data_IF_994970746248
#
_entry.id   IF_994970746248
#
_cell.length_a   1.000
_cell.length_b   1.000
_cell.length_c   1.000
_cell.angle_alpha   90.00
_cell.angle_beta   90.00
_cell.angle_gamma   90.00
#
_symmetry.space_group_name_H-M   'P 1'
#
loop_
_entity.id
_entity.type
_entity.pdbx_description
1 polymer ?
#
# COMPACT_ATOMS: atom_id res chain seq x y z
N UNK A 1 -35.90 16.07 26.90
CA UNK A 1 -34.80 15.90 26.94
C UNK A 1 -33.65 16.97 26.21
N UNK A 2 -33.81 17.85 26.12
CA UNK A 2 -32.70 18.60 25.19
C UNK A 2 -31.10 18.05 25.31
N UNK A 3 -30.98 17.77 23.71
CA UNK A 3 -29.24 17.32 23.84
C UNK A 3 -28.55 18.49 23.55
N UNK A 4 -26.88 17.93 24.19
CA UNK A 4 -26.24 18.41 24.22
C UNK A 4 -25.78 19.31 23.05
N UNK A 5 -25.79 18.98 21.37
CA UNK A 5 -26.23 19.86 20.31
C UNK A 5 -27.27 20.55 20.18
N UNK A 6 -28.41 20.84 21.01
CA UNK A 6 -29.45 21.14 20.71
C UNK A 6 -29.13 22.67 21.53
N UNK A 7 -28.75 22.54 22.31
CA UNK A 7 -27.68 23.40 24.00
C UNK A 7 -26.98 24.20 22.79
N UNK A 8 -26.26 24.11 22.43
CA UNK A 8 -24.52 24.82 21.52
C UNK A 8 -25.90 25.26 20.60
N UNK A 9 -26.35 25.02 19.80
CA UNK A 9 -26.92 25.92 18.75
C UNK A 9 -27.45 27.14 19.53
N UNK A 10 -28.47 26.69 20.21
CA UNK A 10 -29.24 27.86 21.30
C UNK A 10 -28.46 28.69 21.64
N UNK A 11 -27.12 28.18 22.22
CA UNK A 11 -26.45 29.09 22.74
C UNK A 11 -25.63 30.04 21.97
N UNK A 12 -25.24 29.36 20.72
CA UNK A 12 -24.36 30.15 19.95
C UNK A 12 -25.72 31.27 19.28
N UNK A 13 -26.66 30.68 18.77
CA UNK A 13 -27.98 31.91 18.55
C UNK A 13 -27.79 33.11 19.80
N UNK A 14 -27.62 32.73 21.05
CA UNK A 14 -28.06 33.39 21.91
C UNK A 14 -26.92 34.48 21.73
N UNK A 15 -25.67 34.63 21.30
CA UNK A 15 -24.89 35.19 21.14
C UNK A 15 -25.09 36.06 19.67
N UNK A 16 -25.51 35.37 18.70
CA UNK A 16 -25.47 35.74 17.90
C UNK A 16 -23.91 36.22 17.21
N UNK A 17 -22.89 35.89 17.18
CA UNK A 17 -22.07 35.76 16.42
C UNK A 17 -20.65 34.48 17.06
N UNK A 18 -19.74 34.40 16.23
CA UNK A 18 -18.79 33.83 16.63
C UNK A 18 -18.12 33.40 17.89
N UNK A 19 -18.64 32.32 18.87
CA UNK A 19 -17.86 32.60 19.78
C UNK A 19 -17.15 31.57 20.47
N UNK A 20 -16.40 32.08 21.41
CA UNK A 20 -15.06 30.98 22.15
C UNK A 20 -15.32 30.04 23.11
N UNK A 21 -15.32 28.59 22.81
CA UNK A 21 -15.73 27.65 23.51
C UNK A 21 -15.93 27.87 24.92
N UNK A 22 -14.66 28.98 25.82
CA UNK A 22 -14.36 28.85 27.28
C UNK A 22 -16.14 30.03 27.15
N UNK A 23 -17.17 30.39 26.34
CA UNK A 23 -17.92 31.55 26.82
C UNK A 23 -19.25 30.48 26.23
N UNK A 24 -19.16 29.63 25.40
CA UNK A 24 -19.99 28.75 25.24
C UNK A 24 -20.61 27.96 26.77
N UNK A 25 -19.48 27.22 26.93
CA UNK A 25 -19.27 26.28 27.93
C UNK A 25 -20.02 27.39 29.60
N UNK A 26 -19.25 28.42 29.32
CA UNK A 26 -19.54 29.25 30.60
C UNK A 26 -21.38 29.51 30.38
N UNK A 27 -21.65 30.08 29.56
CA UNK A 27 -23.21 30.19 29.07
C UNK A 27 -23.68 29.08 29.58
N UNK A 28 -23.58 28.03 28.98
CA UNK A 28 -24.43 26.69 29.06
C UNK A 28 -24.83 26.06 30.81
N UNK A 29 -23.34 26.72 31.35
CA UNK A 29 -23.43 25.87 33.10
C UNK A 29 -24.10 27.03 33.82
N UNK A 30 -23.85 28.76 33.32
CA UNK A 30 -24.58 29.20 34.26
C UNK A 30 -25.98 29.68 33.73
N UNK A 31 -26.42 29.27 32.93
CA UNK A 31 -27.98 29.06 33.42
C UNK A 31 -28.83 27.42 33.09
N UNK A 32 -27.88 26.37 33.36
CA UNK A 32 -28.31 25.11 34.10
C UNK A 32 -28.79 24.35 32.19
N UNK A 33 -28.54 24.99 31.66
CA UNK A 33 -29.05 24.65 30.15
C UNK A 33 -29.19 23.28 30.08
N UNK A 34 -27.54 22.37 29.99
CA UNK A 34 -27.14 21.03 30.83
C UNK A 34 -26.17 21.04 31.65
N UNK A 35 -26.22 19.62 32.47
CA UNK A 35 -25.81 19.13 33.18
C UNK A 35 -24.59 18.31 32.51
N UNK A 36 -23.25 18.17 33.01
CA UNK A 36 -21.94 17.76 32.27
C UNK A 36 -21.88 16.69 33.33
N UNK A 37 -21.69 15.54 32.77
CA UNK A 37 -21.83 13.93 33.69
C UNK A 37 -19.81 13.72 34.14
N UNK A 38 -18.98 14.76 33.92
CA UNK A 38 -17.53 14.28 33.41
C UNK A 38 -16.78 14.34 34.88
N UNK A 39 -16.17 13.82 35.26
CA UNK A 39 -15.35 13.19 36.32
C UNK A 39 -13.99 13.60 35.78
N UNK A 40 -13.65 14.51 34.89
CA UNK A 40 -12.24 15.26 34.10
C UNK A 40 -12.50 17.01 35.03
N UNK A 41 -11.61 17.59 35.27
CA UNK A 41 -11.03 18.90 35.19
C UNK A 41 -11.02 19.72 34.51
N UNK A 42 -11.70 19.53 32.83
CA UNK A 42 -11.90 20.46 32.11
C UNK A 42 -13.04 19.76 31.16
N UNK A 43 -14.50 20.03 31.39
CA UNK A 43 -15.74 19.88 30.87
C UNK A 43 -15.72 20.54 29.49
N UNK A 44 -15.13 21.63 29.57
CA UNK A 44 -15.05 22.27 27.98
C UNK A 44 -14.60 21.50 26.54
N UNK A 45 -13.94 20.26 27.11
CA UNK A 45 -12.86 19.51 25.91
C UNK A 45 -14.34 18.73 24.85
N UNK A 46 -15.62 18.16 26.24
CA UNK A 46 -16.81 17.63 25.60
C UNK A 46 -17.51 19.03 24.30
N UNK A 47 -17.98 19.92 25.17
CA UNK A 47 -18.09 21.14 23.88
C UNK A 47 -17.34 21.55 22.32
N UNK A 48 -16.30 21.50 22.80
CA UNK A 48 -15.50 21.39 21.82
C UNK A 48 -15.57 19.90 20.75
N UNK A 49 -15.05 18.92 21.60
CA UNK A 49 -15.35 17.42 20.85
C UNK A 49 -16.34 17.68 19.88
N UNK A 50 -17.58 18.34 20.76
CA UNK A 50 -19.26 18.25 19.69
C UNK A 50 -18.70 19.10 18.77
N UNK A 51 -18.32 20.17 19.00
CA UNK A 51 -18.50 21.34 18.19
C UNK A 51 -17.94 20.98 17.13
N UNK A 52 -16.50 20.26 16.90
CA UNK A 52 -15.60 20.24 16.19
C UNK A 52 -15.84 18.74 15.54
N UNK A 53 -16.35 18.00 15.96
CA UNK A 53 -16.89 16.82 14.84
C UNK A 53 -18.37 16.77 13.88
N UNK A 54 -19.04 18.09 13.96
CA UNK A 54 -19.53 18.74 12.91
C UNK A 54 -19.11 20.04 12.97
N UNK A 55 -18.10 20.20 12.39
CA UNK A 55 -17.10 21.63 12.37
C UNK A 55 -16.74 21.13 10.60
N UNK A 56 -17.68 22.13 9.80
CA UNK A 56 -17.31 21.86 7.82
C UNK A 56 -15.84 21.93 8.07
N UNK A 57 -14.93 22.93 8.87
CA UNK A 57 -13.05 22.91 8.68
C UNK A 57 -12.71 22.89 9.52
N UNK A 58 -13.42 21.30 10.71
CA UNK A 58 -12.23 21.09 11.28
C UNK A 58 -11.46 19.83 10.97
N UNK A 59 -10.03 19.41 12.08
CA UNK A 59 -9.42 18.49 11.70
C UNK A 59 -9.89 17.05 12.44
N UNK A 60 -11.66 17.47 12.82
CA UNK A 60 -11.62 16.13 14.02
C UNK A 60 -11.59 15.33 13.41
N UNK A 61 -11.36 13.71 13.78
CA UNK A 61 -10.76 12.70 13.40
C UNK A 61 -12.06 11.76 12.83
N UNK A 62 -13.14 12.67 13.25
CA UNK A 62 -14.63 11.52 12.88
C UNK A 62 -15.67 12.77 12.51
N UNK A 63 -15.84 13.13 11.67
CA UNK A 63 -17.05 13.94 11.20
C UNK A 63 -18.33 13.25 11.16
N UNK A 64 -19.29 13.82 11.80
CA UNK A 64 -20.93 13.62 11.47
C UNK A 64 -21.18 13.78 9.97
N UNK A 65 -22.27 13.27 9.58
CA UNK A 65 -22.87 13.53 8.17
C UNK A 65 -23.21 14.94 8.23
N UNK A 66 -24.05 15.43 9.42
CA UNK A 66 -24.83 16.74 9.32
C UNK A 66 -23.38 17.73 10.13
N UNK A 67 -23.58 18.74 9.39
CA UNK A 67 -21.97 19.73 9.52
C UNK A 67 -23.51 20.53 9.88
N UNK A 68 -23.03 21.12 11.73
CA UNK A 68 -23.95 22.87 11.79
C UNK A 68 -22.62 23.87 11.98
N UNK A 69 -21.97 23.34 11.80
CA UNK A 69 -20.67 24.19 12.84
C UNK A 69 -19.59 25.16 11.56
N UNK A 70 -18.88 26.08 11.74
CA UNK A 70 -18.16 26.67 11.32
C UNK A 70 -17.01 27.12 12.42
N UNK A 71 -15.83 27.36 12.15
CA UNK A 71 -14.59 27.77 12.87
C UNK A 71 -14.36 29.05 12.18
N UNK A 72 -14.17 29.62 12.69
CA UNK A 72 -13.40 31.37 12.35
C UNK A 72 -12.01 31.32 13.74
N UNK A 73 -10.81 31.45 12.41
CA UNK A 73 -9.83 31.42 12.97
C UNK A 73 -9.26 30.37 14.01
N UNK A 74 -9.02 30.47 15.52
CA UNK A 74 -8.16 29.17 15.91
C UNK A 74 -9.17 28.78 17.10
N UNK A 75 -10.30 29.89 17.77
CA UNK A 75 -10.91 29.39 19.01
C UNK A 75 -12.28 29.71 19.03
N UNK A 76 -12.83 30.55 17.85
CA UNK A 76 -13.96 30.92 17.48
C UNK A 76 -15.03 29.29 16.96
N UNK A 77 -15.99 29.78 17.11
CA UNK A 77 -16.90 28.98 15.94
C UNK A 77 -18.55 29.62 15.70
N UNK A 78 -18.90 29.45 14.98
CA UNK A 78 -20.47 29.86 14.70
C UNK A 78 -21.56 28.75 13.74
N UNK A 79 -22.50 28.92 13.85
CA UNK A 79 -23.91 28.22 13.27
C UNK A 79 -23.23 28.13 11.40
N UNK A 80 -23.71 26.81 10.68
CA UNK A 80 -23.20 27.02 9.10
C UNK A 80 -24.29 27.77 8.67
N UNK A 81 -25.63 27.66 8.97
CA UNK A 81 -26.56 28.78 8.86
C UNK A 81 -25.59 30.56 8.64
N UNK A 82 -25.08 30.83 9.58
CA UNK A 82 -24.84 32.39 9.25
C UNK A 82 -23.85 32.55 8.02
N UNK A 83 -23.12 31.72 7.10
CA UNK A 83 -22.60 31.72 6.31
C UNK A 83 -23.71 32.20 5.10
N UNK A 84 -23.23 32.63 4.39
CA UNK A 84 -23.60 32.75 2.45
C UNK A 84 -22.85 31.50 2.19
N UNK A 85 -23.38 31.15 0.70
CA UNK A 85 -23.11 29.83 0.11
C UNK A 85 -21.97 29.89 -0.11
N UNK A 86 -21.21 30.95 -0.72
CA UNK A 86 -20.10 31.32 -1.49
C UNK A 86 -18.98 31.27 -0.05
N UNK A 87 -19.15 31.20 1.02
CA UNK A 87 -18.24 31.67 2.33
C UNK A 87 -17.92 29.99 2.79
N UNK A 88 -19.22 29.37 2.78
CA UNK A 88 -18.87 27.74 3.02
C UNK A 88 -18.13 27.36 1.66
N UNK A 89 -18.82 27.76 0.62
CA UNK A 89 -17.49 27.32 -1.02
C UNK A 89 -16.21 27.37 -0.62
N UNK A 90 -16.12 28.67 -0.17
CA UNK A 90 -14.26 28.89 0.06
C UNK A 90 -13.78 28.50 1.25
N UNK A 91 -14.23 28.40 2.69
CA UNK A 91 -14.22 27.36 3.90
C UNK A 91 -13.69 25.96 3.51
N UNK A 92 -14.56 25.35 2.43
CA UNK A 92 -14.56 24.02 2.07
C UNK A 92 -13.39 24.13 1.36
N UNK A 93 -12.91 24.91 0.35
CA UNK A 93 -12.05 24.78 -0.58
C UNK A 93 -10.64 25.05 -0.35
N UNK A 94 -10.18 26.14 0.68
CA UNK A 94 -9.25 26.35 1.94
C UNK A 94 -8.98 25.14 2.93
N UNK A 95 -9.95 24.59 3.41
CA UNK A 95 -10.01 23.13 4.01
C UNK A 95 -9.27 22.25 3.29
N UNK A 96 -9.82 21.57 2.02
CA UNK A 96 -9.62 20.97 1.17
C UNK A 96 -8.04 20.56 0.72
N UNK A 97 -7.67 22.08 0.53
CA UNK A 97 -5.77 23.06 0.00
C UNK A 97 -5.49 22.26 0.92
N UNK A 98 -5.60 22.96 2.30
CA UNK A 98 -4.88 22.47 3.21
C UNK A 98 -4.50 20.73 3.67
N UNK A 99 -5.76 20.21 3.63
CA UNK A 99 -5.56 18.38 3.75
C UNK A 99 -4.68 17.81 2.28
N UNK A 100 -5.00 18.72 1.06
CA UNK A 100 -3.44 17.92 0.12
C UNK A 100 -2.48 18.28 0.82
N UNK A 101 -2.41 19.75 1.23
CA UNK A 101 -1.21 20.16 1.27
C UNK A 101 0.03 18.93 2.43
N UNK A 102 -0.65 18.50 3.48
CA UNK A 102 -0.63 18.32 4.47
C UNK A 102 -0.29 16.83 4.43
N UNK A 103 -0.84 15.73 2.99
CA UNK A 103 -0.72 14.34 2.41
C UNK A 103 0.35 14.62 1.57
N UNK A 104 0.64 15.43 0.72
CA UNK A 104 2.14 15.48 0.07
C UNK A 104 3.16 15.64 1.05
N UNK A 105 3.24 16.45 2.13
CA UNK A 105 4.06 16.67 2.76
C UNK A 105 4.26 15.33 3.51
N UNK A 106 3.57 14.80 3.90
CA UNK A 106 3.68 13.26 4.38
C UNK A 106 3.98 11.93 3.45
N UNK A 107 3.77 12.45 2.22
CA UNK A 107 3.97 11.70 0.69
C UNK A 107 5.78 11.69 0.76
N UNK A 108 6.02 13.23 0.90
CA UNK A 108 7.42 13.37 0.84
C UNK A 108 8.11 12.54 1.77
N UNK A 109 8.05 12.36 3.04
CA UNK A 109 8.40 12.04 4.34
C UNK A 109 8.53 10.48 4.11
N UNK A 110 7.39 9.83 3.40
CA UNK A 110 7.43 8.53 3.51
C UNK A 110 8.32 7.94 1.91
N UNK A 111 8.59 8.87 1.00
CA UNK A 111 9.30 8.53 -0.18
C UNK A 111 10.69 8.84 0.19
N UNK A 112 11.15 9.76 1.53
CA UNK A 112 12.41 10.14 2.06
C UNK A 112 12.54 8.51 2.88
N UNK A 113 11.75 8.03 3.21
CA UNK A 113 12.32 7.22 4.42
C UNK A 113 12.18 5.99 3.82
N UNK A 114 11.61 5.38 2.67
CA UNK A 114 11.25 4.45 1.85
C UNK A 114 12.79 3.94 1.06
N UNK A 115 13.49 5.01 1.07
CA UNK A 115 14.56 4.80 0.07
C UNK A 115 14.29 4.99 -1.46
N UNK A 116 13.33 5.52 -1.70
CA UNK A 116 12.74 5.43 -3.30
C UNK A 116 14.20 6.18 -4.05
N UNK A 117 14.74 7.55 -3.50
CA UNK A 117 15.72 8.43 -4.37
C UNK A 117 17.07 7.11 -4.18
N UNK A 118 17.17 6.77 -3.02
CA UNK A 118 18.18 5.28 -3.40
C UNK A 118 18.25 4.46 -4.09
N UNK A 119 16.98 4.02 -4.54
CA UNK A 119 16.71 2.79 -5.23
C UNK A 119 17.21 3.45 -7.08
N UNK A 120 16.44 4.69 -6.87
CA UNK A 120 16.37 5.28 -8.45
C UNK A 120 17.50 5.78 -8.19
N UNK A 121 18.65 5.91 -7.94
CA UNK A 121 19.99 6.54 -7.85
C UNK A 121 20.60 5.16 -8.43
N UNK A 122 20.73 4.18 -7.79
CA UNK A 122 21.24 2.89 -8.11
C UNK A 122 20.04 2.14 -8.99
N UNK A 123 19.25 2.63 -9.94
CA UNK A 123 18.65 2.13 -10.76
C UNK A 123 19.53 3.03 -12.14
N UNK A 124 19.72 4.39 -12.21
CA UNK A 124 20.24 5.16 -13.01
C UNK A 124 21.89 5.10 -13.00
N UNK A 125 22.25 4.77 -11.80
CA UNK A 125 24.08 4.12 -12.29
C UNK A 125 24.24 2.73 -13.27
N UNK A 126 23.26 1.78 -12.66
CA UNK A 126 23.40 0.38 -13.32
C UNK A 126 22.96 1.13 -15.14
N UNK A 127 21.51 2.08 -15.32
CA UNK A 127 21.28 1.97 -16.56
C UNK A 127 22.30 2.77 -17.34
N UNK A 128 23.31 3.67 -16.66
CA UNK A 128 24.61 4.26 -16.96
C UNK A 128 25.80 3.08 -17.72
N UNK A 129 25.80 2.44 -16.49
CA UNK A 129 26.44 1.06 -16.75
C UNK A 129 26.48 0.25 -17.91
N UNK A 130 24.91 -0.32 -18.18
CA UNK A 130 24.70 -0.77 -19.63
C UNK A 130 25.24 0.24 -20.48
N UNK A 131 24.30 0.84 -20.49
CA UNK A 131 24.95 2.00 -21.86
C UNK A 131 26.60 2.16 -22.23
N UNK A 132 26.99 2.24 -21.26
CA UNK A 132 28.61 2.28 -21.53
C UNK A 132 29.06 0.76 -21.84
N UNK A 133 28.89 -0.09 -21.48
CA UNK A 133 28.83 -0.89 -21.96
C UNK A 133 28.61 -1.58 -23.58
N UNK A 134 27.46 -1.51 -24.02
CA UNK A 134 26.35 -1.46 -24.67
C UNK A 134 27.82 -0.83 -26.26
N UNK A 135 27.41 0.64 -25.92
CA UNK A 135 28.33 1.67 -27.03
C UNK A 135 29.46 0.82 -26.99
N UNK A 136 30.46 0.35 -26.09
CA UNK A 136 32.13 -0.09 -25.93
C UNK A 136 31.90 -1.60 -27.17
N UNK A 137 30.70 -2.07 -26.73
CA UNK A 137 30.45 -3.34 -27.36
C UNK A 137 30.09 -2.87 -29.19
N UNK A 138 29.65 -1.85 -29.40
CA UNK A 138 29.46 -1.23 -30.64
C UNK A 138 30.55 -0.78 -31.20
N UNK A 139 31.70 -0.27 -30.33
CA UNK A 139 32.42 0.47 -31.36
C UNK A 139 33.34 -0.56 -31.76
N UNK A 140 33.79 -1.55 -30.69
CA UNK A 140 34.47 -2.86 -31.08
C UNK A 140 33.92 -3.60 -32.42
N UNK A 141 32.60 -4.05 -32.31
CA UNK A 141 32.24 -4.41 -33.78
C UNK A 141 32.79 -3.67 -34.55
N UNK A 142 32.04 -2.23 -35.11
CA UNK A 142 32.54 -1.42 -35.50
C UNK A 142 34.24 -1.66 -36.36
N UNK A 143 35.01 -1.68 -35.03
CA UNK A 143 36.54 -1.64 -35.84
C UNK A 143 37.07 -2.99 -36.14
N UNK A 144 35.92 -3.48 -35.98
CA UNK A 144 36.14 -5.46 -36.44
C UNK A 144 35.81 -5.14 -37.65
N UNK A 145 34.47 -4.70 -37.74
CA UNK A 145 34.10 -4.68 -39.03
C UNK A 145 34.78 -3.61 -40.39
N UNK A 146 35.46 -2.55 -40.00
CA UNK A 146 36.49 -1.57 -40.50
C UNK A 146 37.49 -2.10 -41.02
N UNK A 147 37.88 -2.97 -39.94
CA UNK A 147 39.27 -4.13 -39.98
C UNK A 147 39.61 -4.99 -40.88
N UNK A 148 37.96 -5.74 -40.92
CA UNK A 148 37.68 -6.60 -41.99
C UNK A 148 37.29 -6.13 -43.47
N UNK A 149 36.91 -5.06 -43.57
CA UNK A 149 36.96 -4.26 -44.68
C UNK A 149 38.01 -4.00 -45.61
N UNK A 150 38.90 -3.29 -44.01
CA UNK A 150 40.25 -2.11 -45.22
C UNK A 150 40.96 -3.77 -45.66
N UNK A 151 40.99 -4.67 -44.75
CA UNK A 151 41.79 -6.14 -45.19
C UNK A 151 40.98 -6.59 -46.68
N UNK A 152 39.81 -6.90 -46.74
CA UNK A 152 39.33 -6.87 -47.90
C UNK A 152 39.43 -6.31 -49.17
N UNK A 153 39.58 -4.99 -48.79
CA UNK A 153 39.58 -3.90 -49.64
C UNK A 153 41.44 -4.06 -50.32
N UNK A 154 42.89 -4.20 -49.54
CA UNK A 154 43.81 -4.72 -49.99
C UNK A 154 43.79 -5.62 -50.35
N UNK A 155 42.93 -7.01 -50.57
CA UNK A 155 42.89 -8.23 -51.68
C UNK A 155 42.33 -7.95 -52.68
N UNK A 156 41.46 -7.00 -52.90
CA UNK A 156 41.14 -6.48 -54.03
C UNK A 156 42.29 -5.73 -54.72
N UNK A 157 42.75 -4.75 -54.21
CA UNK A 157 43.51 -3.86 -54.37
C UNK A 157 45.11 -5.12 -55.51
N UNK A 158 44.99 -6.07 -54.28
CA UNK A 158 46.20 -6.73 -54.75
C UNK A 158 46.07 -7.63 -56.05
N UNK A 159 44.66 -8.00 -55.64
CA UNK A 159 44.65 -8.71 -56.86
C UNK A 159 44.03 -8.43 -58.35
N UNK A 160 43.69 -6.77 -58.29
CA UNK A 160 43.40 -6.12 -59.52
C UNK A 160 45.00 -5.36 -59.72
N UNK A 161 46.19 -5.68 -59.14
CA UNK A 161 47.60 -5.03 -59.30
C UNK A 161 47.79 -6.03 -59.89
N UNK A 162 47.93 -7.63 -59.66
CA UNK A 162 48.34 -8.87 -60.23
C UNK A 162 48.12 -8.70 -61.89
N UNK A 163 46.40 -8.44 -61.79
CA UNK A 163 45.75 -8.92 -63.27
C UNK A 163 45.82 -7.81 -64.07
N UNK A 164 46.37 -6.18 -63.51
CA UNK A 164 47.34 -5.45 -64.46
C UNK A 164 48.27 -5.81 -64.68
N UNK A 165 49.32 -6.86 -64.47
CA UNK A 165 50.87 -6.71 -64.68
C UNK A 165 50.36 -8.16 -65.50
N UNK A 166 49.51 -8.77 -65.54
CA UNK A 166 49.20 -10.13 -66.49
C UNK A 166 48.74 -9.16 -67.50
N UNK A 167 47.32 -8.17 -67.36
CA UNK A 167 47.19 -7.58 -69.30
C UNK A 167 48.25 -6.83 -69.88
N UNK A 168 49.48 -6.43 -69.19
CA UNK A 168 50.47 -5.66 -69.44
C UNK A 168 51.71 -6.41 -70.09
N UNK A 169 51.45 -7.94 -69.49
CA UNK A 169 52.36 -8.70 -70.09
C UNK A 169 51.83 -9.59 -71.71
N UNK A 170 50.44 -9.38 -71.88
CA UNK A 170 49.86 -9.89 -72.92
C UNK A 170 49.78 -8.61 -73.86
N UNK A 171 49.68 -7.38 -73.43
CA UNK A 171 49.93 -6.35 -74.25
C UNK A 171 51.01 -6.09 -74.94
N UNK A 172 52.31 -6.92 -74.46
CA UNK A 172 53.42 -6.96 -75.28
C UNK A 172 53.72 -7.34 -75.88
N UNK A 173 52.91 -8.73 -76.43
CA UNK A 173 53.08 -9.74 -77.09
C UNK A 173 51.76 -10.24 -78.15
N UNK A 174 51.47 -8.74 -78.29
CA UNK A 174 50.15 -8.38 -79.76
C UNK A 174 51.03 -8.53 -81.19
N UNK A 175 50.31 -9.37 -81.67
CA UNK A 175 49.89 -9.99 -82.99
C UNK A 175 48.74 -10.60 -83.35
N UNK A 176 47.71 -10.63 -84.15
CA UNK A 176 46.14 -11.05 -83.83
C UNK A 176 45.54 -11.93 -83.03
N UNK A 177 45.78 -12.51 -82.32
CA UNK A 177 45.21 -13.38 -80.74
C UNK A 177 44.24 -12.52 -79.94
N UNK A 178 44.05 -11.37 -80.39
CA UNK A 178 43.13 -10.64 -78.92
C UNK A 178 41.50 -10.65 -79.03
N UNK A 179 40.76 -11.56 -80.03
CA UNK A 179 39.48 -11.51 -79.78
C UNK A 179 39.18 -12.87 -78.68
N UNK A 180 39.95 -13.81 -78.88
CA UNK A 180 39.94 -14.95 -77.77
C UNK A 180 40.65 -14.52 -76.49
N UNK A 181 41.33 -13.90 -76.26
CA UNK A 181 41.97 -13.35 -74.85
C UNK A 181 41.14 -12.84 -74.09
N UNK A 182 40.55 -11.42 -75.09
CA UNK A 182 39.16 -10.48 -74.47
C UNK A 182 38.06 -11.26 -74.11
N UNK A 183 37.52 -12.44 -74.24
CA UNK A 183 36.76 -13.42 -74.38
C UNK A 183 36.84 -13.82 -72.94
N UNK A 184 38.39 -14.59 -72.56
CA UNK A 184 38.66 -15.62 -71.65
C UNK A 184 38.95 -14.15 -70.48
N UNK A 185 39.43 -13.08 -70.86
CA UNK A 185 39.39 -12.17 -69.66
C UNK A 185 38.02 -11.61 -69.01
N UNK A 186 37.04 -11.51 -69.75
CA UNK A 186 35.66 -11.10 -69.23
C UNK A 186 35.22 -12.58 -68.83
N UNK A 187 35.09 -13.64 -68.82
CA UNK A 187 35.20 -14.60 -68.62
C UNK A 187 35.85 -14.97 -66.93
N UNK A 188 36.86 -14.44 -66.66
CA UNK A 188 37.80 -14.21 -65.72
C UNK A 188 36.56 -13.39 -64.81
N UNK A 189 36.49 -12.13 -65.46
CA UNK A 189 35.60 -10.97 -64.79
C UNK A 189 34.83 -11.27 -64.52
N UNK A 190 33.96 -12.42 -64.98
CA UNK A 190 32.56 -12.68 -64.50
C UNK A 190 32.45 -14.27 -63.38
N UNK A 191 33.95 -15.03 -63.38
CA UNK A 191 33.91 -15.99 -62.29
C UNK A 191 34.37 -15.17 -60.82
N UNK A 192 34.89 -13.92 -61.34
CA UNK A 192 35.30 -12.86 -60.36
C UNK A 192 34.60 -12.64 -59.52
N UNK A 193 33.39 -11.88 -60.03
CA UNK A 193 32.36 -10.85 -59.53
C UNK A 193 31.39 -12.07 -59.38
N UNK A 194 31.12 -13.54 -59.97
CA UNK A 194 30.35 -14.26 -59.18
C UNK A 194 30.64 -14.64 -57.47
N UNK A 195 32.33 -15.04 -56.94
CA UNK A 195 33.23 -15.31 -56.64
C UNK A 195 32.61 -14.49 -55.56
N UNK A 196 32.72 -13.13 -55.38
CA UNK A 196 32.41 -11.43 -55.12
C UNK A 196 30.80 -11.87 -54.31
N UNK A 197 29.77 -12.04 -55.15
CA UNK A 197 28.83 -12.09 -54.96
C UNK A 197 28.27 -12.76 -53.57
N UNK A 198 29.15 -14.01 -53.86
CA UNK A 198 28.79 -15.50 -52.84
C UNK A 198 29.61 -15.27 -51.52
N UNK A 199 30.46 -14.69 -51.89
CA UNK A 199 31.51 -14.08 -50.84
C UNK A 199 30.29 -13.10 -49.59
N UNK A 200 29.70 -12.21 -50.32
CA UNK A 200 29.22 -10.89 -49.97
C UNK A 200 27.32 -11.70 -49.19
N UNK A 201 26.91 -12.45 -50.05
CA UNK A 201 25.52 -13.17 -49.98
C UNK A 201 26.08 -14.31 -48.38
N UNK A 202 27.26 -14.81 -48.45
CA UNK A 202 27.49 -15.45 -47.39
C UNK A 202 27.94 -15.32 -46.07
N UNK A 203 28.33 -13.74 -46.33
CA UNK A 203 28.82 -12.73 -44.65
C UNK A 203 27.49 -12.43 -44.40
N UNK A 204 26.59 -11.75 -45.57
CA UNK A 204 25.24 -11.18 -45.01
C UNK A 204 24.77 -12.38 -44.46
N UNK A 205 24.71 -13.52 -44.69
CA UNK A 205 23.92 -14.87 -43.83
C UNK A 205 24.38 -15.05 -42.73
N UNK A 206 26.14 -14.81 -42.84
CA UNK A 206 26.42 -14.85 -41.25
C UNK A 206 26.10 -13.51 -39.92
N UNK A 207 26.17 -12.67 -40.39
CA UNK A 207 25.59 -11.71 -39.89
C UNK A 207 24.08 -11.49 -39.56
N UNK A 208 23.55 -12.11 -40.57
CA UNK A 208 21.82 -12.00 -39.85
C UNK A 208 21.73 -13.37 -39.14
N UNK A 209 22.79 -14.44 -39.27
CA UNK A 209 22.52 -15.85 -38.52
C UNK A 209 22.66 -15.16 -37.01
N UNK A 210 23.96 -14.46 -36.88
CA UNK A 210 24.66 -14.04 -35.76
C UNK A 210 23.59 -12.76 -34.99
N UNK A 211 23.15 -12.24 -35.56
CA UNK A 211 21.98 -11.11 -35.01
C UNK A 211 21.12 -11.57 -34.62
N UNK A 212 20.45 -12.73 -35.30
CA UNK A 212 19.47 -13.49 -34.75
C UNK A 212 19.39 -14.13 -33.60
N UNK A 213 21.09 -14.96 -33.64
CA UNK A 213 21.13 -15.75 -32.07
C UNK A 213 21.14 -14.46 -30.91
N UNK A 214 21.95 -13.40 -31.28
CA UNK A 214 21.68 -12.10 -30.00
C UNK A 214 20.43 -12.29 -29.48
N UNK A 215 19.69 -11.50 -30.81
CA UNK A 215 18.74 -11.20 -30.33
C UNK A 215 17.72 -12.22 -29.42
N UNK A 216 17.99 -13.52 -29.50
CA UNK A 216 17.37 -14.57 -29.06
C UNK A 216 18.00 -14.80 -27.57
N UNK A 217 19.33 -14.60 -27.84
CA UNK A 217 19.85 -14.37 -26.08
C UNK A 217 19.34 -13.10 -25.20
N UNK A 218 19.21 -11.75 -25.93
CA UNK A 218 17.95 -10.52 -25.35
C UNK A 218 17.09 -11.07 -24.70
N UNK A 219 16.60 -11.78 -25.39
CA UNK A 219 14.88 -11.73 -25.41
C UNK A 219 15.23 -13.01 -24.02
N UNK A 220 15.64 -13.89 -24.08
CA UNK A 220 15.56 -15.10 -22.83
C UNK A 220 16.36 -13.98 -21.58
N UNK A 221 17.41 -12.95 -21.84
CA UNK A 221 17.73 -12.74 -20.70
C UNK A 221 16.37 -11.22 -19.93
N UNK A 222 15.91 -10.85 -20.95
CA UNK A 222 14.43 -10.06 -20.56
C UNK A 222 13.17 -10.98 -19.92
N UNK A 223 13.45 -12.12 -20.43
CA UNK A 223 12.52 -13.04 -19.70
C UNK A 223 13.18 -13.69 -18.14
N UNK A 224 14.44 -13.78 -18.68
CA UNK A 224 14.66 -13.77 -16.46
C UNK A 224 15.05 -12.85 -15.94
N UNK A 225 15.41 -11.42 -16.08
CA UNK A 225 15.05 -10.53 -15.94
C UNK A 225 13.91 -10.30 -14.58
N UNK A 226 12.35 -10.12 -15.68
CA UNK A 226 11.18 -10.09 -15.26
C UNK A 226 10.61 -11.25 -14.56
N UNK A 227 10.76 -12.47 -14.81
CA UNK A 227 10.84 -13.70 -13.79
C UNK A 227 11.77 -12.97 -12.49
N UNK A 228 13.10 -13.09 -12.65
CA UNK A 228 13.25 -12.42 -11.45
C UNK A 228 13.14 -10.95 -10.28
N UNK A 229 12.39 -10.05 -11.49
CA UNK A 229 11.88 -8.89 -10.92
C UNK A 229 10.37 -9.63 -9.91
N UNK A 230 9.73 -10.25 -10.57
CA UNK A 230 8.18 -10.53 -10.27
C UNK A 230 8.33 -11.57 -8.33
N UNK A 231 9.58 -12.51 -9.18
CA UNK A 231 9.82 -13.93 -8.09
C UNK A 231 10.43 -12.37 -6.72
N UNK A 232 11.11 -11.63 -6.53
CA UNK A 232 11.73 -10.37 -5.99
C UNK A 232 10.54 -9.96 -5.21
N UNK A 233 9.54 -9.36 -5.90
CA UNK A 233 7.95 -8.46 -5.09
C UNK A 233 7.78 -9.37 -4.61
N UNK A 234 7.16 -10.97 -4.73
CA UNK A 234 6.71 -11.51 -4.83
C UNK A 234 7.25 -12.13 -3.01
N UNK A 235 8.40 -12.42 -2.71
CA UNK A 235 9.22 -12.84 -1.46
C UNK A 235 9.10 -11.54 -0.68
N UNK A 236 9.40 -10.40 -1.22
CA UNK A 236 9.15 -9.22 -0.56
C UNK A 236 7.95 -8.94 -0.13
N UNK A 237 6.55 -9.27 -0.31
CA UNK A 237 5.61 -8.98 0.08
C UNK A 237 5.26 -10.27 0.85
N UNK A 238 5.78 -11.15 0.64
CA UNK A 238 5.39 -12.53 1.38
C UNK A 238 6.14 -12.28 3.02
N UNK A 239 7.65 -11.53 2.95
CA UNK A 239 8.85 -11.25 3.86
C UNK A 239 7.70 -10.15 4.73
N UNK A 240 6.98 -9.16 4.01
CA UNK A 240 6.59 -8.27 5.04
C UNK A 240 4.86 -8.64 5.70
N UNK A 241 4.31 -9.48 5.27
CA UNK A 241 3.37 -10.09 5.56
C UNK A 241 3.66 -11.09 6.69
N UNK A 242 4.94 -11.78 6.55
CA UNK A 242 5.58 -12.40 7.97
C UNK A 242 5.54 -12.03 8.91
N UNK A 243 6.44 -10.76 8.78
CA UNK A 243 6.99 -9.94 9.46
C UNK A 243 5.73 -9.34 10.59
N UNK A 244 5.12 -8.77 9.81
CA UNK A 244 3.68 -8.40 10.02
C UNK A 244 2.98 -9.26 11.01
N UNK A 245 2.82 -10.94 10.73
CA UNK A 245 2.19 -11.70 11.07
C UNK A 245 2.46 -12.07 13.14
N UNK A 246 4.13 -12.08 12.90
CA UNK A 246 5.12 -11.82 13.87
C UNK A 246 5.22 -10.93 14.91
N UNK A 247 4.90 -9.87 13.82
CA UNK A 247 5.00 -8.74 15.19
C UNK A 247 3.71 -8.68 15.57
N UNK A 248 2.75 -9.19 15.23
CA UNK A 248 1.46 -9.06 16.19
C UNK A 248 1.17 -10.55 16.68
N UNK A 249 1.93 -11.01 16.51
CA UNK A 249 2.13 -12.50 17.78
C UNK A 249 2.85 -12.07 18.56
N UNK A 250 4.12 -11.29 18.75
CA UNK A 250 4.86 -11.04 19.89
C UNK A 250 3.79 -9.50 20.71
N UNK A 251 3.10 -8.87 19.70
CA UNK A 251 2.34 -7.74 20.45
C UNK A 251 1.28 -8.62 21.61
N UNK A 252 0.54 -9.86 20.72
CA UNK A 252 -0.34 -10.48 21.21
C UNK A 252 -0.04 -11.19 22.58
N UNK A 253 1.31 -11.56 22.54
CA UNK A 253 1.93 -12.32 24.07
C UNK A 253 2.05 -11.10 25.05
N UNK A 254 2.61 -10.06 24.55
CA UNK A 254 2.79 -8.34 25.43
C UNK A 254 1.48 -8.23 26.06
N UNK A 255 0.81 -8.15 24.87
CA UNK A 255 -0.97 -7.59 25.49
C UNK A 255 -1.46 -8.70 26.51
N UNK A 256 -1.14 -9.86 25.97
CA UNK A 256 -1.72 -11.32 27.14
C UNK A 256 -0.87 -10.99 28.64
N UNK A 257 0.26 -10.71 28.38
CA UNK A 257 1.19 -10.62 29.84
C UNK A 257 0.71 -9.62 30.43
N UNK A 258 0.22 -8.42 29.56
CA UNK A 258 -0.40 -6.97 30.37
C UNK A 258 -1.10 -7.34 31.03
N UNK A 259 -2.46 -8.06 30.20
CA UNK A 259 -3.80 -8.41 31.05
C UNK A 259 -3.72 -9.48 31.30
N UNK A 260 -2.91 -10.50 31.80
CA UNK A 260 -2.74 -11.32 33.27
C UNK A 260 -2.63 -10.22 34.55
N UNK A 261 -1.47 -9.57 34.38
CA UNK A 261 -1.25 -8.40 35.25
C UNK A 261 -2.48 -7.28 35.52
N UNK A 262 -3.59 -6.98 34.69
CA UNK A 262 -4.51 -5.93 34.39
C UNK A 262 -5.17 -6.73 35.54
N UNK A 263 -5.62 -8.25 35.27
CA UNK A 263 -7.00 -8.70 35.65
C UNK A 263 -6.49 -8.92 37.33
N UNK A 264 -5.01 -9.54 37.45
CA UNK A 264 -4.94 -9.50 39.01
C UNK A 264 -5.14 -8.37 39.68
N UNK A 265 -4.14 -7.36 39.28
CA UNK A 265 -4.14 -5.27 39.87
C UNK A 265 -5.93 -5.20 40.24
N UNK A 266 -6.79 -5.44 39.36
CA UNK A 266 -8.55 -4.80 39.37
C UNK A 266 -9.33 -5.44 39.98
N UNK A 267 -8.88 -7.18 40.57
CA UNK A 267 -9.20 -8.23 41.24
C UNK A 267 -8.72 -7.65 42.75
N UNK A 268 -7.59 -7.66 42.73
CA UNK A 268 -6.96 -7.05 44.00
C UNK A 268 -7.60 -5.60 44.57
N UNK A 269 -7.85 -4.42 43.66
CA UNK A 269 -8.33 -3.43 44.00
C UNK A 269 -10.37 -3.86 44.60
N UNK A 270 -10.41 -4.31 43.55
CA UNK A 270 -12.07 -5.22 43.93
C UNK A 270 -12.29 -5.80 45.37
N UNK A 271 -11.78 -6.55 45.23
CA UNK A 271 -11.23 -7.40 47.03
C UNK A 271 -11.19 -5.90 48.24
N UNK A 272 -10.49 -5.32 47.82
CA UNK A 272 -9.91 -3.74 48.67
C UNK A 272 -10.69 -3.18 49.21
N UNK A 273 -11.44 -2.69 47.83
CA UNK A 273 -12.98 -2.14 48.13
C UNK A 273 -13.83 -2.60 48.95
N UNK A 274 -14.39 -3.53 48.70
CA UNK A 274 -15.04 -5.04 49.25
C UNK A 274 -14.76 -4.94 50.75
N UNK A 275 -13.81 -5.19 50.95
CA UNK A 275 -12.90 -5.16 52.64
C UNK A 275 -13.20 -3.89 53.47
N UNK A 276 -12.96 -2.79 52.71
CA UNK A 276 -13.44 -1.44 53.30
C UNK A 276 -14.87 -0.65 53.11
N UNK A 277 -15.88 -1.08 52.59
CA UNK A 277 -17.42 -1.31 52.45
C UNK A 277 -17.98 -2.22 53.24
N UNK A 278 -17.23 -3.50 53.57
CA UNK A 278 -18.30 -4.48 54.46
C UNK A 278 -17.38 -4.26 55.98
N UNK A 279 -16.22 -3.29 55.85
CA UNK A 279 -15.72 -3.30 57.43
C UNK A 279 -16.69 -2.31 58.39
N UNK A 280 -17.79 -1.72 58.12
CA UNK A 280 -18.83 -1.19 58.62
C UNK A 280 -19.64 -1.87 58.98
N UNK A 281 -19.80 -2.76 57.95
CA UNK A 281 -21.34 -3.84 58.16
C UNK A 281 -21.42 -4.94 58.77
N UNK A 282 -20.15 -5.65 58.93
CA UNK A 282 -20.04 -6.40 60.14
C UNK A 282 -20.80 -6.11 61.51
N UNK A 283 -21.27 -5.13 62.03
CA UNK A 283 -21.62 -5.25 63.07
C UNK A 283 -23.49 -4.90 62.98
N UNK A 284 -23.65 -4.83 61.79
CA UNK A 284 -25.35 -4.31 61.76
C UNK A 284 -25.86 -5.70 60.26
N UNK A 285 -25.28 -6.79 60.20
CA UNK A 285 -25.66 -7.98 58.95
C UNK A 285 -27.25 -8.30 59.75
N UNK A 286 -28.06 -7.94 59.41
CA UNK A 286 -29.65 -8.45 59.13
C UNK A 286 -30.60 -8.26 58.16
N UNK A 287 -29.90 -7.20 57.17
CA UNK A 287 -31.26 -6.80 56.07
C UNK A 287 -30.59 -7.65 54.58
N UNK A 288 -30.96 -8.41 54.02
CA UNK A 288 -30.59 -9.42 53.11
C UNK A 288 -30.80 -8.87 51.55
N UNK A 289 -31.57 -7.51 51.89
CA UNK A 289 -31.43 -7.01 49.93
C UNK A 289 -30.12 -6.29 49.57
N UNK A 290 -29.58 -5.63 50.69
CA UNK A 290 -28.65 -4.61 50.32
C UNK A 290 -27.37 -5.70 50.11
N UNK A 291 -27.32 -7.04 50.58
CA UNK A 291 -26.59 -7.57 50.11
C UNK A 291 -26.24 -8.08 48.42
N UNK A 292 -27.63 -8.52 48.01
CA UNK A 292 -27.85 -8.70 46.59
C UNK A 292 -27.13 -7.38 46.09
N UNK A 293 -27.81 -5.95 45.85
CA UNK A 293 -27.01 -5.26 45.14
C UNK A 293 -25.67 -4.61 45.19
N UNK A 294 -25.09 -4.89 46.61
CA UNK A 294 -23.40 -4.77 46.67
C UNK A 294 -22.69 -6.18 45.86
N UNK A 295 -23.58 -6.93 45.81
CA UNK A 295 -22.76 -8.83 45.16
C UNK A 295 -22.97 -7.90 43.05
N UNK A 296 -23.95 -7.36 42.89
CA UNK A 296 -23.99 -7.30 41.47
C UNK A 296 -23.07 -5.71 41.21
N UNK A 297 -23.24 -5.08 42.04
CA UNK A 297 -22.60 -4.07 41.85
C UNK A 297 -20.70 -4.61 41.62
N UNK A 298 -20.68 -5.42 42.42
CA UNK A 298 -18.94 -5.63 42.20
C UNK A 298 -19.10 -6.92 41.10
N UNK A 299 -19.82 -7.63 40.68
CA UNK A 299 -20.35 -8.42 39.54
C UNK A 299 -19.82 -7.67 38.33
N UNK A 300 -20.77 -6.72 38.09
CA UNK A 300 -20.41 -6.00 36.54
C UNK A 300 -19.34 -5.76 36.36
N UNK A 301 -18.90 -4.85 37.12
CA UNK A 301 -17.00 -4.22 36.45
C UNK A 301 -16.65 -5.59 35.65
N UNK A 302 -16.39 -6.59 36.51
CA UNK A 302 -15.37 -7.75 36.04
C UNK A 302 -16.10 -8.01 35.01
N UNK A 303 -17.55 -8.26 34.97
CA UNK A 303 -18.57 -8.98 33.39
C UNK A 303 -17.93 -8.56 32.69
N UNK A 304 -18.27 -7.10 32.62
CA UNK A 304 -17.80 -5.78 31.49
C UNK A 304 -16.45 -6.25 30.96
N UNK A 305 -15.55 -6.32 31.84
CA UNK A 305 -13.96 -6.46 31.39
C UNK A 305 -13.52 -7.68 30.95
N UNK A 306 -14.32 -8.83 31.45
CA UNK A 306 -14.09 -10.03 30.93
C UNK A 306 -14.57 -10.15 28.94
N UNK A 307 -15.80 -9.87 29.21
CA UNK A 307 -16.48 -9.05 27.61
C UNK A 307 -15.94 -8.41 26.91
N UNK A 308 -15.41 -7.49 27.42
CA UNK A 308 -14.29 -6.24 26.52
C UNK A 308 -13.19 -6.87 25.91
N UNK A 309 -12.51 -7.56 26.69
CA UNK A 309 -11.13 -8.42 26.62
C UNK A 309 -11.77 -9.80 25.70
N UNK A 310 -12.35 -10.60 25.75
CA UNK A 310 -12.80 -11.57 25.12
C UNK A 310 -12.94 -10.94 23.32
N UNK A 311 -13.84 -9.92 23.25
CA UNK A 311 -13.82 -9.05 22.42
C UNK A 311 -12.48 -8.79 21.44
N UNK A 312 -11.58 -8.08 22.26
CA UNK A 312 -10.66 -7.79 21.97
C UNK A 312 -9.74 -8.97 21.22
N UNK A 313 -9.85 -9.94 22.38
CA UNK A 313 -8.93 -11.26 22.05
C UNK A 313 -9.49 -12.39 20.84
N UNK A 314 -10.13 -11.93 19.97
CA UNK A 314 -10.91 -12.21 19.06
C UNK A 314 -11.15 -11.86 18.08
N UNK A 315 -10.37 -10.51 18.31
CA UNK A 315 -10.35 -9.17 16.88
C UNK A 315 -9.09 -9.58 16.72
N UNK A 316 -7.74 -9.34 18.15
CA UNK A 316 -7.02 -9.74 17.08
C UNK A 316 -6.24 -11.24 16.41
N UNK A 317 -6.97 -12.47 16.94
CA UNK A 317 -7.06 -13.28 17.04
C UNK A 317 -7.16 -13.82 15.11
N UNK A 318 -8.40 -12.84 15.32
CA UNK A 318 -9.43 -12.86 13.30
C UNK A 318 -7.97 -12.22 12.64
N UNK A 319 -7.47 -11.26 13.12
CA UNK A 319 -6.73 -9.91 12.57
C UNK A 319 -5.41 -11.47 11.96
N UNK A 320 -4.85 -11.81 13.04
CA UNK A 320 -3.62 -12.73 12.96
C UNK A 320 -4.23 -13.94 11.89
N UNK A 321 -5.24 -14.36 11.95
CA UNK A 321 -5.46 -15.93 11.13
C UNK A 321 -5.44 -14.99 9.24
N UNK A 322 -6.15 -13.69 8.92
CA UNK A 322 -6.17 -12.96 8.38
C UNK A 322 -4.95 -12.93 7.39
N UNK A 323 -4.28 -12.12 8.51
CA UNK A 323 -3.11 -12.17 8.13
C UNK A 323 -1.64 -13.25 7.63
N UNK A 324 -2.32 -13.96 8.25
CA UNK A 324 -1.36 -15.23 7.81
C UNK A 324 -2.08 -16.17 7.35
N UNK A 325 -2.74 -15.93 6.41
CA UNK A 325 -3.65 -16.32 5.35
C UNK A 325 -3.13 -15.20 4.00
N UNK A 326 -3.31 -14.50 4.37
CA UNK A 326 -2.59 -13.59 3.11
C UNK A 326 -0.84 -13.74 3.25
N UNK A 327 0.04 -13.83 3.87
CA UNK A 327 1.36 -13.93 3.34
C UNK A 327 1.48 -15.50 2.76
N UNK A 328 0.51 -16.78 3.26
CA UNK A 328 0.23 -18.22 2.73
C UNK A 328 -0.04 -17.90 0.96
N UNK A 329 -0.80 -16.98 0.93
CA UNK A 329 -1.61 -16.88 -0.39
C UNK A 329 -0.60 -16.28 -1.52
N UNK A 330 0.04 -15.10 -0.95
CA UNK A 330 1.17 -14.36 -1.25
C UNK A 330 2.42 -15.40 -1.64
N UNK A 331 2.75 -16.07 -0.83
CA UNK A 331 3.66 -17.60 -1.38
C UNK A 331 3.76 -18.69 -2.45
N UNK A 332 1.92 -18.28 -2.15
CA UNK A 332 0.83 -19.38 -3.37
C UNK A 332 1.19 -18.80 -4.87
N UNK A 333 1.00 -17.39 -4.92
CA UNK A 333 0.91 -16.85 -6.21
C UNK A 333 1.78 -16.98 -7.13
N UNK A 334 3.42 -16.91 -6.57
CA UNK A 334 4.26 -17.51 -7.88
C UNK A 334 4.22 -19.17 -8.20
N UNK A 335 3.82 -20.12 -7.29
CA UNK A 335 3.64 -21.50 -7.84
C UNK A 335 2.53 -21.78 -8.36
N UNK A 336 1.65 -21.20 -8.06
CA UNK A 336 0.42 -20.84 -9.23
C UNK A 336 0.30 -20.83 -10.43
N UNK A 337 1.39 -19.26 -10.59
CA UNK A 337 1.73 -18.77 -11.96
C UNK A 337 2.11 -20.07 -12.53
N UNK A 338 3.14 -20.79 -11.97
CA UNK A 338 4.21 -21.74 -12.55
C UNK A 338 3.15 -23.06 -12.78
N UNK A 339 2.25 -23.47 -12.06
CA UNK A 339 1.37 -24.78 -12.45
C UNK A 339 0.39 -24.29 -13.87
N UNK A 340 0.07 -23.42 -13.49
CA UNK A 340 -0.89 -22.63 -14.77
C UNK A 340 -0.09 -22.65 -16.06
N UNK A 341 0.86 -21.48 -15.73
CA UNK A 341 2.08 -21.98 -17.20
C UNK A 341 2.65 -23.29 -17.64
N UNK A 342 2.77 -24.06 -16.88
CA UNK A 342 3.51 -25.24 -17.31
C UNK A 342 2.49 -26.33 -17.70
N UNK A 343 1.22 -26.17 -16.32
CA UNK A 343 0.47 -27.92 -16.92
C UNK A 343 -0.56 -27.31 -17.61
N UNK A 344 -0.94 -26.54 -17.15
CA UNK A 344 -2.25 -25.81 -17.62
C UNK A 344 -2.16 -25.57 -19.78
N UNK A 345 -1.08 -24.83 -19.55
CA UNK A 345 -0.94 -23.65 -21.19
C UNK A 345 -1.41 -22.97 -21.31
N UNK A 346 -2.00 -22.31 -20.07
CA UNK A 346 -2.19 -20.90 -20.58
C UNK A 346 -1.25 -19.63 -20.66
N UNK A 347 -2.25 -18.64 -21.31
CA UNK A 347 -1.49 -17.52 -21.57
C UNK A 347 -1.04 -16.65 -20.21
N UNK A 348 -0.16 -15.84 -20.56
CA UNK A 348 -0.06 -14.76 -19.22
C UNK A 348 -1.46 -13.91 -19.01
N UNK A 349 -1.76 -13.80 -20.04
CA UNK A 349 -3.01 -13.31 -20.22
C UNK A 349 -4.14 -13.49 -19.51
N UNK A 350 -4.73 -14.99 -19.86
CA UNK A 350 -5.46 -15.45 -19.01
C UNK A 350 -5.18 -16.23 -17.31
N UNK A 351 -3.84 -16.81 -17.26
CA UNK A 351 -2.92 -16.61 -15.77
C UNK A 351 -3.46 -15.35 -14.93
N UNK A 352 -3.26 -14.04 -15.75
CA UNK A 352 -3.37 -12.98 -14.99
C UNK A 352 -5.05 -12.55 -14.46
N UNK A 353 -6.00 -12.85 -15.47
CA UNK A 353 -7.63 -13.20 -15.20
C UNK A 353 -8.10 -14.23 -14.20
N UNK A 354 -7.38 -15.50 -14.42
CA UNK A 354 -8.02 -16.17 -13.34
C UNK A 354 -7.76 -16.24 -11.93
N UNK A 355 -6.29 -16.24 -12.04
CA UNK A 355 -5.86 -16.54 -10.53
C UNK A 355 -5.08 -15.75 -9.22
N UNK A 356 -4.12 -14.93 -10.15
CA UNK A 356 -3.37 -13.44 -10.16
C UNK A 356 -4.40 -12.23 -9.70
N UNK A 357 -5.29 -11.95 -10.29
CA UNK A 357 -5.87 -10.70 -9.92
C UNK A 357 -7.02 -11.07 -8.74
N UNK A 358 -7.79 -12.18 -9.17
CA UNK A 358 -9.18 -12.57 -7.74
C UNK A 358 -7.91 -12.62 -6.23
N UNK A 359 -6.95 -13.25 -6.47
CA UNK A 359 -5.90 -13.62 -5.39
C UNK A 359 -5.26 -12.21 -4.66
N UNK A 360 -4.66 -11.10 -5.67
CA UNK A 360 -4.11 -10.11 -5.77
C UNK A 360 -5.54 -9.07 -4.58
N UNK A 361 -6.57 -8.71 -5.29
CA UNK A 361 -7.66 -8.89 -4.22
C UNK A 361 -8.05 -8.78 -3.03
N UNK A 362 -7.70 -10.43 -3.04
CA UNK A 362 -8.09 -10.89 -1.84
C UNK A 362 -6.89 -10.26 -0.48
N UNK A 363 -5.75 -10.41 -1.17
CA UNK A 363 -4.53 -9.30 -0.50
C UNK A 363 -5.07 -7.94 -0.09
N UNK A 364 -4.96 -7.69 -0.95
CA UNK A 364 -5.07 -5.78 -0.52
C UNK A 364 -6.97 -5.60 -0.47
N UNK A 365 -7.95 -6.36 -0.14
CA UNK A 365 -8.90 -5.95 0.44
C UNK A 365 -8.68 -5.68 2.24
N UNK A 366 -9.67 -4.80 2.24
CA UNK A 366 -8.79 -4.09 3.79
C UNK A 366 -9.74 -4.78 4.81
N UNK A 367 -8.95 -5.78 5.98
CA UNK A 367 -9.47 -6.55 7.10
C UNK A 367 -10.46 -5.53 7.77
N UNK A 368 -10.12 -4.03 8.09
CA UNK A 368 -11.15 -3.93 8.87
C UNK A 368 -12.37 -3.52 8.27
N UNK A 369 -12.81 -3.39 6.81
CA UNK A 369 -14.26 -3.32 6.71
C UNK A 369 -15.12 -4.57 6.91
N UNK A 370 -14.80 -5.67 6.39
CA UNK A 370 -15.48 -7.33 6.86
C UNK A 370 -15.66 -7.18 7.71
N UNK A 371 -15.27 -6.64 9.01
CA UNK A 371 -15.35 -7.07 10.93
C UNK A 371 -16.46 -5.93 11.22
N UNK A 372 -16.57 -4.90 10.30
CA UNK A 372 -17.57 -4.18 11.08
C UNK A 372 -19.31 -4.24 10.84
N UNK A 373 -19.17 -5.58 10.47
CA UNK A 373 -20.69 -5.86 9.58
C UNK A 373 -20.92 -7.16 10.40
N UNK A 374 -19.87 -8.00 11.39
CA UNK A 374 -20.33 -9.12 12.03
C UNK A 374 -20.65 -8.48 13.87
N UNK A 375 -19.78 -7.81 13.69
CA UNK A 375 -19.81 -7.31 15.51
C UNK A 375 -20.64 -6.51 15.87
N UNK A 376 -21.71 -5.91 14.75
CA UNK A 376 -22.67 -5.21 15.12
C UNK A 376 -24.03 -6.36 15.56
N UNK A 377 -23.79 -7.57 15.55
CA UNK A 377 -25.18 -8.50 15.35
C UNK A 377 -24.86 -9.12 16.22
N UNK A 378 -23.72 -9.43 17.23
CA UNK A 378 -22.94 -9.77 18.39
C UNK A 378 -23.58 -9.18 19.51
N UNK A 379 -23.51 -7.79 19.60
CA UNK A 379 -23.78 -7.16 20.74
C UNK A 379 -25.73 -7.21 20.63
N UNK A 380 -26.25 -6.66 19.51
CA UNK A 380 -27.69 -6.64 19.36
C UNK A 380 -28.42 -8.04 20.18
N UNK A 381 -27.75 -9.11 20.16
CA UNK A 381 -28.13 -10.19 20.47
C UNK A 381 -28.10 -10.44 22.12
N UNK A 382 -26.74 -10.10 22.50
CA UNK A 382 -26.40 -10.02 24.19
C UNK A 382 -26.91 -8.63 24.69
N UNK A 383 -27.51 -7.67 24.19
CA UNK A 383 -28.43 -7.21 24.81
C UNK A 383 -30.06 -7.46 24.64
N UNK A 384 -30.39 -7.86 23.64
CA UNK A 384 -31.86 -8.66 24.02
C UNK A 384 -31.82 -9.40 24.91
N UNK A 385 -30.49 -10.68 25.23
CA UNK A 385 -30.95 -11.50 26.43
C UNK A 385 -30.79 -10.97 27.91
N UNK A 386 -30.21 -9.72 27.90
CA UNK A 386 -30.07 -9.23 29.35
C UNK A 386 -31.54 -8.52 29.65
N UNK A 387 -32.05 -7.89 28.40
CA UNK A 387 -33.71 -7.82 28.22
C UNK A 387 -34.50 -7.93 29.12
N UNK A 388 -34.42 -9.34 28.31
CA UNK A 388 -35.56 -11.01 28.49
C UNK A 388 -35.20 -11.12 30.03
N UNK A 389 -33.77 -11.41 30.45
CA UNK A 389 -33.59 -11.43 32.07
C UNK A 389 -34.32 -10.60 33.19
N UNK A 390 -34.08 -9.21 32.32
CA UNK A 390 -34.81 -8.00 33.65
C UNK A 390 -36.13 -8.33 32.99
N UNK A 391 -36.97 -8.91 31.97
CA UNK A 391 -38.41 -8.86 32.19
C UNK A 391 -38.54 -9.73 32.78
N UNK A 392 -38.07 -10.95 33.06
CA UNK A 392 -38.68 -12.54 33.73
C UNK A 392 -38.32 -11.93 35.04
N UNK A 393 -37.39 -11.21 35.69
CA UNK A 393 -37.51 -11.04 37.10
C UNK A 393 -38.31 -9.92 37.83
N UNK A 394 -38.92 -9.02 36.94
CA UNK A 394 -39.78 -7.98 36.96
C UNK A 394 -41.26 -8.82 37.02
N UNK A 395 -41.50 -10.37 36.83
CA UNK A 395 -42.57 -11.03 36.80
C UNK A 395 -42.60 -12.03 38.11
N UNK A 396 -41.62 -11.94 38.77
CA UNK A 396 -41.53 -12.93 39.84
C UNK A 396 -41.72 -11.94 41.23
N UNK A 397 -41.37 -10.61 40.79
CA UNK A 397 -41.09 -9.39 41.97
C UNK A 397 -42.98 -8.98 41.85
#
# INVERSE_FOLDING_TARGET
MQTIHDVVVDTLNYFGKPTDISLIYEHITKNELYSFGAKKEDPQHIVKNLIERKCINSNASYKTKQLLFYKEGTKKYGLLEWLEESDKVEILESFHKAQFQNIESKLDEVESKLGIEKINELVNQNILKIDEHAKKQSELLKEQLTNNFHNNTLKIENLIASFRLETEKIKKDFDVETLNKENEIDKKINDISKQFEEEIFSLKKKVNDNLSEEYAKIKELREELEKNIYMKEVHDMSEHFSNKADTMEKEKEKYYKKFEIGIIVTFVISIFVVLLEYIPYLNELHNSRNIFVTKLTLLLPILLFVTFMWRNYLHSKKLFEEYSYKSILAKHIPINRRILKNDAGLDDKEIAQYSTLKSVEKILANPNENQIKEDTTAIDKLIDRIQELLQYKKQES
#
